data_IF_758947339829
#
_entry.id   IF_758947339829
#
_cell.length_a   1.000
_cell.length_b   1.000
_cell.length_c   1.000
_cell.angle_alpha   90.00
_cell.angle_beta   90.00
_cell.angle_gamma   90.00
#
_symmetry.space_group_name_H-M   'P 1'
#
loop_
_entity.id
_entity.type
_entity.pdbx_description
1 polymer ?
#
# COMPACT_ATOMS: atom_id res chain seq x y z
N UNK A 1 -6.80 -13.11 -42.23
CA UNK A 1 -6.52 -12.33 -41.20
C UNK A 1 -6.12 -10.90 -41.99
N UNK A 2 -6.76 -9.74 -41.37
CA UNK A 2 -7.03 -8.08 -41.73
C UNK A 2 -6.16 -7.38 -40.76
N UNK A 3 -5.11 -6.97 -41.13
CA UNK A 3 -4.06 -6.11 -40.46
C UNK A 3 -4.72 -4.44 -40.55
N UNK A 4 -5.36 -4.14 -38.89
CA UNK A 4 -5.91 -2.91 -39.01
C UNK A 4 -5.01 -2.16 -38.17
N UNK A 5 -4.70 -0.75 -38.70
CA UNK A 5 -3.72 0.10 -38.15
C UNK A 5 -4.76 1.39 -38.04
N UNK A 6 -5.04 1.55 -36.62
CA UNK A 6 -5.63 2.58 -36.13
C UNK A 6 -5.26 3.71 -36.57
N UNK A 7 -5.67 4.55 -37.03
CA UNK A 7 -5.02 6.37 -36.75
C UNK A 7 -5.52 6.82 -36.12
N UNK A 8 -4.22 7.61 -35.78
CA UNK A 8 -3.96 8.49 -34.71
C UNK A 8 -3.84 9.93 -35.17
N UNK A 9 -3.71 11.16 -34.17
CA UNK A 9 -3.02 12.43 -34.22
C UNK A 9 -1.63 12.51 -34.16
N UNK A 10 -0.66 13.03 -35.42
CA UNK A 10 0.85 13.19 -35.52
C UNK A 10 0.86 14.07 -34.30
N UNK A 11 0.49 14.97 -34.31
CA UNK A 11 0.82 16.62 -33.20
C UNK A 11 0.25 16.18 -32.18
N UNK A 12 -0.50 15.23 -31.59
CA UNK A 12 -0.36 14.82 -30.25
C UNK A 12 0.84 13.68 -29.97
N UNK A 13 1.04 12.76 -31.00
CA UNK A 13 2.28 12.11 -30.72
C UNK A 13 3.56 13.42 -30.60
N UNK A 14 3.71 13.86 -31.15
CA UNK A 14 4.87 14.76 -30.75
C UNK A 14 4.97 15.88 -30.15
N UNK A 15 4.01 15.91 -28.96
CA UNK A 15 3.51 16.63 -27.75
C UNK A 15 3.74 15.82 -26.90
N UNK A 16 3.18 14.52 -27.11
CA UNK A 16 3.90 13.71 -26.13
C UNK A 16 4.98 13.38 -25.97
N UNK A 17 5.74 13.23 -27.08
CA UNK A 17 7.06 12.45 -27.47
C UNK A 17 7.85 13.83 -26.84
N UNK A 18 8.13 14.69 -27.06
CA UNK A 18 8.56 16.37 -26.30
C UNK A 18 8.30 16.37 -25.14
N UNK A 19 7.45 16.25 -24.53
CA UNK A 19 6.99 16.28 -23.24
C UNK A 19 7.70 15.39 -22.47
N UNK A 20 7.43 14.13 -22.90
CA UNK A 20 8.16 13.19 -21.73
C UNK A 20 9.47 12.54 -22.14
N UNK A 21 10.25 13.24 -23.13
CA UNK A 21 11.22 12.86 -23.76
C UNK A 21 11.40 11.38 -24.44
N UNK A 22 10.29 10.96 -24.83
CA UNK A 22 10.09 9.49 -25.62
C UNK A 22 10.67 9.94 -26.78
N UNK A 23 10.62 8.80 -27.51
CA UNK A 23 10.89 8.56 -29.24
C UNK A 23 9.59 8.84 -29.59
N UNK A 24 9.42 9.14 -31.03
CA UNK A 24 8.18 9.27 -31.55
C UNK A 24 7.41 7.79 -31.80
N UNK A 25 7.93 6.62 -31.74
CA UNK A 25 7.40 5.21 -32.07
C UNK A 25 6.74 5.15 -30.69
N UNK A 26 7.43 5.06 -29.65
CA UNK A 26 6.77 4.93 -28.18
C UNK A 26 5.72 5.62 -27.88
N UNK A 27 5.45 7.50 -27.97
CA UNK A 27 4.16 7.86 -28.20
C UNK A 27 2.91 7.58 -28.95
N UNK A 28 3.52 7.17 -30.10
CA UNK A 28 2.67 6.46 -31.02
C UNK A 28 1.53 5.18 -30.61
N UNK A 29 2.46 4.76 -29.89
CA UNK A 29 1.98 3.08 -29.29
C UNK A 29 0.83 3.52 -27.98
N UNK A 30 1.64 4.73 -27.25
CA UNK A 30 0.72 5.19 -25.76
C UNK A 30 -0.40 5.74 -26.56
N UNK A 31 -0.24 6.84 -27.53
CA UNK A 31 -1.94 7.34 -28.36
C UNK A 31 -2.59 6.15 -28.95
N UNK A 32 -1.97 4.96 -29.52
CA UNK A 32 -2.78 4.07 -30.50
C UNK A 32 -3.23 3.47 -28.94
N UNK A 33 -2.94 3.26 -28.05
CA UNK A 33 -3.59 2.35 -26.70
C UNK A 33 -4.79 3.82 -25.77
N UNK A 34 -4.56 5.17 -26.47
CA UNK A 34 -5.42 5.78 -25.60
C UNK A 34 -5.08 6.06 -24.55
N UNK A 35 -4.08 6.09 -24.41
CA UNK A 35 -2.69 6.80 -23.15
C UNK A 35 -2.77 8.37 -23.20
N UNK A 36 -3.13 9.03 -23.07
CA UNK A 36 -2.94 10.21 -23.36
C UNK A 36 -2.91 11.22 -22.17
N UNK A 37 -3.53 10.60 -21.58
CA UNK A 37 -3.30 11.88 -19.58
C UNK A 37 -2.26 11.56 -18.83
N UNK A 38 -1.53 13.04 -18.33
CA UNK A 38 -0.37 12.96 -17.79
C UNK A 38 -0.02 11.92 -16.92
N UNK A 39 -0.93 11.37 -16.00
CA UNK A 39 -1.25 10.17 -14.98
C UNK A 39 -0.64 8.96 -15.44
N UNK A 40 -1.24 8.49 -16.67
CA UNK A 40 -1.40 6.95 -17.21
C UNK A 40 -0.10 7.40 -18.20
N UNK A 41 -0.09 8.37 -18.35
CA UNK A 41 1.48 8.27 -19.38
C UNK A 41 3.15 7.81 -18.39
N UNK A 42 3.09 8.76 -17.10
CA UNK A 42 3.92 8.31 -15.93
C UNK A 42 3.75 7.30 -15.29
N UNK A 43 2.22 7.03 -15.17
CA UNK A 43 2.38 5.15 -14.98
C UNK A 43 3.08 4.33 -15.62
N UNK A 44 3.12 4.31 -17.03
CA UNK A 44 3.93 3.31 -17.96
C UNK A 44 5.51 3.82 -18.41
N UNK A 45 5.98 4.89 -18.18
CA UNK A 45 7.00 5.84 -18.24
C UNK A 45 8.06 5.80 -17.03
N UNK A 46 7.55 6.06 -16.20
CA UNK A 46 7.93 6.13 -15.06
C UNK A 46 8.09 5.03 -13.92
N UNK A 47 9.43 4.70 -13.00
CA UNK A 47 9.49 3.83 -12.17
C UNK A 47 9.59 4.79 -10.54
N UNK A 48 7.94 5.41 -10.82
CA UNK A 48 7.75 6.01 -9.08
C UNK A 48 7.01 4.91 -8.25
N UNK A 49 7.71 5.19 -7.31
CA UNK A 49 6.86 4.30 -6.02
C UNK A 49 5.80 4.77 -5.36
N UNK A 50 5.40 5.77 -5.78
CA UNK A 50 4.30 6.98 -6.08
C UNK A 50 2.75 6.59 -6.52
N UNK A 51 3.67 5.59 -7.72
CA UNK A 51 2.26 4.71 -8.64
C UNK A 51 2.29 3.42 -7.49
N UNK A 52 3.02 3.37 -6.64
CA UNK A 52 2.75 1.64 -5.98
C UNK A 52 1.76 2.13 -5.12
N UNK A 53 0.28 1.86 -5.36
CA UNK A 53 -0.89 2.39 -4.88
C UNK A 53 -1.03 1.17 -3.15
N UNK A 54 -1.18 1.96 -1.96
CA UNK A 54 -1.11 1.19 -0.62
C UNK A 54 -1.98 0.28 -0.77
N UNK A 55 -1.63 -0.97 -0.10
CA UNK A 55 -2.32 -1.98 -0.04
C UNK A 55 -3.42 -1.97 0.70
N UNK A 56 -3.80 -1.11 1.16
CA UNK A 56 -5.24 -1.04 2.51
C UNK A 56 -6.28 -0.31 1.65
N UNK A 57 -6.45 0.03 0.06
CA UNK A 57 -6.95 0.53 -0.82
C UNK A 57 -7.65 -1.25 -1.27
N UNK A 58 -7.09 -2.34 -1.16
CA UNK A 58 -8.00 -3.61 -1.03
C UNK A 58 -8.85 -3.67 0.15
N UNK A 59 -10.29 -3.72 -0.11
CA UNK A 59 -11.43 -3.63 1.13
C UNK A 59 -11.21 -4.58 2.31
N UNK A 60 -10.90 -5.69 1.84
CA UNK A 60 -10.63 -6.96 2.83
C UNK A 60 -9.19 -7.05 3.25
N UNK A 61 -8.04 -6.10 2.93
CA UNK A 61 -6.95 -6.77 3.51
C UNK A 61 -6.94 -6.06 5.03
N UNK A 62 -7.49 -5.45 5.79
CA UNK A 62 -7.50 -5.51 7.06
C UNK A 62 -7.91 -6.98 7.69
N UNK A 63 -8.81 -7.49 7.16
CA UNK A 63 -9.96 -9.19 7.42
C UNK A 63 -8.04 -9.77 7.35
N UNK A 64 -7.21 -10.09 6.30
CA UNK A 64 -6.28 -10.71 6.31
C UNK A 64 -5.38 -10.59 7.21
N UNK A 65 -5.03 -9.43 7.37
CA UNK A 65 -3.82 -8.84 8.33
C UNK A 65 -3.93 -9.27 9.81
N UNK A 66 -4.65 -9.08 10.01
CA UNK A 66 -5.31 -9.18 11.27
C UNK A 66 -5.69 -10.50 11.65
N UNK A 67 -5.95 -11.76 10.21
CA UNK A 67 -5.86 -12.91 10.61
C UNK A 67 -4.38 -13.85 11.02
N UNK A 68 -3.53 -13.20 10.10
CA UNK A 68 -2.28 -13.53 9.94
C UNK A 68 -1.71 -13.11 11.16
N UNK A 69 -2.18 -11.71 11.63
CA UNK A 69 -1.65 -11.17 13.26
C UNK A 69 -2.10 -12.83 14.59
N UNK A 70 -3.35 -12.57 14.09
CA UNK A 70 -3.52 -13.76 15.50
C UNK A 70 -2.97 -15.03 15.03
N UNK A 71 -2.45 -15.73 14.05
CA UNK A 71 -1.63 -16.57 13.79
C UNK A 71 -0.24 -16.61 14.00
N UNK A 72 0.14 -15.19 14.25
CA UNK A 72 1.44 -15.06 14.57
C UNK A 72 1.42 -14.80 16.20
N UNK A 73 0.81 -15.00 16.64
CA UNK A 73 0.47 -14.19 18.10
C UNK A 73 0.18 -15.50 18.69
N UNK A 74 -0.98 -16.22 18.38
CA UNK A 74 -1.15 -17.52 18.72
C UNK A 74 -0.05 -19.13 18.38
N UNK A 75 1.02 -18.67 17.59
CA UNK A 75 1.78 -19.29 16.93
C UNK A 75 1.51 -20.77 16.09
N UNK A 76 0.58 -20.28 15.45
CA UNK A 76 -0.46 -21.41 14.15
C UNK A 76 0.91 -21.30 13.02
N UNK A 77 0.33 -22.78 12.62
CA UNK A 77 0.93 -23.08 11.33
C UNK A 77 0.25 -22.48 10.06
N UNK A 78 0.69 -22.10 8.91
CA UNK A 78 0.36 -21.65 8.10
C UNK A 78 0.71 -22.60 7.17
N UNK A 79 -0.51 -22.79 5.90
CA UNK A 79 0.06 -23.38 4.47
C UNK A 79 -0.04 -22.01 3.56
N UNK A 80 0.49 -21.72 2.47
CA UNK A 80 0.56 -21.31 1.13
C UNK A 80 0.59 -22.25 0.58
N UNK A 81 -0.84 -22.17 -0.24
CA UNK A 81 -0.78 -22.93 -1.11
C UNK A 81 -1.45 -22.73 -2.65
N UNK A 82 -0.33 -22.60 -3.73
CA UNK A 82 -0.05 -22.16 -5.06
C UNK A 82 -0.18 -22.67 -6.30
N UNK A 83 -0.84 -22.22 -7.47
CA UNK A 83 -0.53 -22.68 -8.71
C UNK A 83 1.00 -22.99 -9.33
N UNK A 84 0.93 -23.79 -10.19
CA UNK A 84 2.08 -24.61 -11.01
C UNK A 84 2.75 -23.72 -11.68
N UNK A 85 1.88 -22.39 -12.22
CA UNK A 85 2.84 -21.55 -13.51
C UNK A 85 3.65 -20.76 -12.73
N UNK A 86 4.38 -19.58 -13.69
CA UNK A 86 4.97 -18.51 -13.53
C UNK A 86 4.50 -18.14 -12.38
N UNK A 87 3.07 -17.45 -11.88
CA UNK A 87 2.96 -16.40 -11.39
C UNK A 87 2.30 -17.10 -10.09
N UNK A 88 1.74 -18.14 -10.20
CA UNK A 88 1.83 -19.27 -8.86
C UNK A 88 3.09 -19.71 -8.05
N UNK A 89 3.93 -20.26 -9.04
CA UNK A 89 5.15 -20.32 -8.39
C UNK A 89 6.01 -19.26 -7.27
N UNK A 90 6.23 -18.08 -8.55
CA UNK A 90 6.66 -17.15 -7.63
C UNK A 90 6.10 -16.74 -6.59
N UNK A 91 4.25 -16.24 -6.67
CA UNK A 91 3.60 -15.62 -5.63
C UNK A 91 3.89 -17.11 -4.55
N UNK A 92 3.74 -18.09 -4.63
CA UNK A 92 4.61 -18.88 -3.22
C UNK A 92 5.55 -18.63 -2.80
N UNK A 93 6.77 -18.28 -3.40
CA UNK A 93 8.08 -18.05 -2.68
C UNK A 93 8.11 -16.96 -1.71
N UNK A 94 7.16 -15.59 -2.41
CA UNK A 94 7.10 -14.29 -2.03
C UNK A 94 6.47 -14.42 -1.13
N UNK A 95 5.01 -15.15 -0.88
CA UNK A 95 4.43 -15.07 0.54
C UNK A 95 4.67 -15.93 1.35
N UNK A 96 5.84 -17.36 1.00
CA UNK A 96 5.84 -18.09 2.51
C UNK A 96 7.36 -16.94 3.00
N UNK A 97 8.25 -16.23 2.28
CA UNK A 97 9.30 -15.40 2.80
C UNK A 97 9.18 -14.61 3.09
N UNK A 98 7.81 -13.57 2.84
CA UNK A 98 7.45 -12.75 3.84
C UNK A 98 6.51 -12.97 5.24
N UNK A 99 5.65 -14.29 5.09
CA UNK A 99 5.19 -14.61 6.25
C UNK A 99 6.06 -15.17 7.21
N UNK A 100 7.09 -15.79 6.64
CA UNK A 100 8.78 -16.42 7.45
C UNK A 100 9.12 -15.21 7.85
N UNK A 101 9.59 -14.37 7.29
CA UNK A 101 10.66 -13.15 8.07
C UNK A 101 9.43 -12.11 8.81
N UNK A 102 8.04 -12.35 8.95
CA UNK A 102 6.75 -12.15 9.99
C UNK A 102 6.88 -13.23 11.24
N UNK A 103 7.51 -14.09 11.31
CA UNK A 103 7.59 -14.68 12.04
C UNK A 103 6.85 -16.24 12.66
N UNK A 104 5.85 -16.00 11.78
CA UNK A 104 5.05 -17.68 11.21
C UNK A 104 5.69 -19.02 10.97
N UNK A 105 5.31 -20.24 11.19
CA UNK A 105 5.34 -21.59 10.38
C UNK A 105 5.14 -21.55 9.22
N UNK A 106 5.65 -21.50 8.56
CA UNK A 106 5.44 -21.80 6.50
C UNK A 106 5.42 -22.87 6.06
N UNK A 107 4.28 -24.06 5.98
CA UNK A 107 3.99 -25.14 4.57
C UNK A 107 4.05 -24.31 3.17
N UNK A 108 4.26 -24.79 2.90
CA UNK A 108 4.41 -24.45 1.01
C UNK A 108 3.86 -26.14 0.46
N UNK A 109 3.04 -25.62 -0.32
CA UNK A 109 2.16 -26.45 -1.55
C UNK A 109 1.83 -25.74 -2.61
N UNK A 110 1.83 -27.04 -3.67
CA UNK A 110 1.50 -26.49 -5.47
C UNK A 110 1.21 -27.53 -5.84
N UNK A 111 -0.01 -27.79 -6.95
CA UNK A 111 -0.85 -28.71 -7.01
C UNK A 111 -0.08 -30.22 -7.66
N UNK A 112 0.33 -31.36 -7.59
CA UNK A 112 0.94 -32.17 -8.44
C UNK A 112 0.48 -33.09 -9.61
N UNK A 113 1.46 -33.18 -10.49
CA UNK A 113 0.96 -34.13 -11.58
C UNK A 113 -0.72 -33.88 -12.11
N UNK A 114 -1.77 -34.29 -12.07
CA UNK A 114 -3.12 -34.01 -12.38
C UNK A 114 -4.26 -33.93 -11.23
N UNK A 115 -3.41 -33.11 -10.39
CA UNK A 115 -4.29 -32.21 -9.66
C UNK A 115 -5.32 -31.38 -10.32
N UNK A 116 -6.42 -30.86 -10.06
CA UNK A 116 -6.92 -30.14 -10.94
C UNK A 116 -6.38 -28.45 -10.37
N UNK A 117 -6.90 -27.66 -11.19
CA UNK A 117 -6.29 -26.46 -10.87
C UNK A 117 -7.08 -25.64 -9.84
N UNK A 118 -6.42 -24.90 -8.88
CA UNK A 118 -7.12 -24.27 -7.76
C UNK A 118 -6.78 -25.36 -6.03
N UNK A 119 -7.57 -24.68 -4.86
CA UNK A 119 -6.91 -25.48 -3.88
C UNK A 119 -8.08 -26.69 -3.87
N UNK A 120 -7.03 -27.78 -3.66
CA UNK A 120 -7.98 -29.26 -3.59
C UNK A 120 -8.33 -29.80 -1.98
N UNK A 121 -8.98 -30.49 -1.57
CA UNK A 121 -9.97 -31.23 -0.60
C UNK A 121 -8.47 -31.49 0.28
N UNK A 122 -7.26 -32.63 -0.82
CA UNK A 122 -6.53 -33.25 -0.49
C UNK A 122 -5.23 -32.01 0.35
N UNK A 123 -5.55 -30.94 -0.34
CA UNK A 123 -4.43 -30.19 0.10
C UNK A 123 -5.35 -29.41 1.54
N UNK A 124 -6.52 -29.03 1.68
CA UNK A 124 -7.04 -29.36 2.86
C UNK A 124 -6.85 -30.35 4.18
N UNK A 125 -7.07 -31.50 3.28
CA UNK A 125 -6.49 -33.47 4.78
C UNK A 125 -5.45 -32.87 4.67
N UNK A 126 -4.25 -32.20 3.93
CA UNK A 126 -2.93 -32.03 4.35
C UNK A 126 -2.68 -31.30 5.55
N UNK A 127 -3.61 -29.80 5.39
CA UNK A 127 -3.46 -29.11 6.52
C UNK A 127 -4.02 -29.30 7.47
N UNK A 128 -5.25 -30.34 7.60
CA UNK A 128 -5.42 -30.74 8.87
C UNK A 128 -4.80 -32.22 9.75
N UNK A 129 -4.10 -32.67 8.78
CA UNK A 129 -3.47 -33.95 9.01
C UNK A 129 -1.61 -33.10 9.89
N UNK A 130 -1.68 -32.14 9.34
CA UNK A 130 -0.05 -31.25 10.12
C UNK A 130 -0.74 -30.24 11.46
N UNK A 131 -1.70 -29.90 11.33
CA UNK A 131 -2.00 -29.49 12.66
C UNK A 131 -2.00 -27.32 11.74
N UNK A 132 -2.25 -27.42 11.00
CA UNK A 132 -2.09 -26.12 10.06
C UNK A 132 -3.89 -25.55 10.34
N UNK A 133 -4.12 -24.28 10.42
CA UNK A 133 -4.94 -23.46 11.42
C UNK A 133 -5.38 -22.51 10.42
N UNK A 134 -4.52 -22.43 9.15
CA UNK A 134 -4.89 -21.28 8.20
C UNK A 134 -4.11 -21.35 6.58
N UNK A 135 -5.14 -21.78 5.85
CA UNK A 135 -4.88 -21.48 4.16
C UNK A 135 -4.08 -19.96 3.64
N UNK A 136 -3.47 -19.71 2.69
CA UNK A 136 -3.15 -19.20 2.43
C UNK A 136 -3.28 -19.31 0.48
N UNK A 137 -4.21 -18.82 -0.16
CA UNK A 137 -4.30 -19.35 -1.40
C UNK A 137 -3.56 -18.28 -2.06
N UNK A 138 -2.34 -18.52 -3.07
CA UNK A 138 -1.92 -17.79 -3.68
C UNK A 138 -1.98 -18.25 -5.70
N UNK A 139 -2.29 -16.82 -6.49
CA UNK A 139 -2.87 -17.23 -7.57
C UNK A 139 -4.00 -18.19 -8.19
N UNK A 140 -4.96 -18.36 -6.74
CA UNK A 140 -6.01 -19.74 -7.55
C UNK A 140 -6.75 -18.89 -5.66
N UNK A 141 -7.71 -19.64 -6.24
CA UNK A 141 -9.08 -19.88 -4.60
C UNK A 141 -10.17 -19.22 -5.60
N UNK A 142 -10.45 -17.74 -6.27
CA UNK A 142 -11.26 -17.89 -6.42
C UNK A 142 -12.89 -18.29 -7.01
N UNK A 143 -12.66 -19.32 -7.17
CA UNK A 143 -13.46 -20.08 -7.42
C UNK A 143 -14.14 -21.79 -7.01
N UNK A 144 -13.23 -22.01 -5.90
CA UNK A 144 -12.68 -22.90 -5.03
C UNK A 144 -14.19 -22.58 -3.69
N UNK A 145 -15.38 -22.66 -4.34
CA UNK A 145 -16.42 -22.64 -3.04
C UNK A 145 -16.24 -23.84 -2.19
N UNK A 146 -16.34 -25.00 -2.38
CA UNK A 146 -16.95 -26.09 -2.00
C UNK A 146 -15.39 -26.54 -1.01
N UNK A 147 -14.09 -26.09 -1.75
CA UNK A 147 -12.88 -26.35 -0.71
C UNK A 147 -12.50 -25.90 0.35
N UNK A 148 -12.73 -24.24 0.35
CA UNK A 148 -12.84 -23.44 1.52
C UNK A 148 -14.01 -23.31 2.55
N UNK A 149 -15.21 -23.92 2.13
CA UNK A 149 -16.70 -24.26 2.75
C UNK A 149 -15.63 -25.92 3.16
N UNK A 150 -15.03 -26.69 2.69
CA UNK A 150 -14.53 -27.93 3.30
C UNK A 150 -13.50 -27.33 4.47
N UNK A 151 -12.74 -26.98 4.03
CA UNK A 151 -11.45 -26.26 4.96
C UNK A 151 -12.75 -25.54 5.99
N UNK A 152 -13.21 -24.73 6.01
CA UNK A 152 -14.47 -24.57 7.26
C UNK A 152 -14.71 -25.49 8.18
N UNK A 153 -15.35 -26.79 7.56
CA UNK A 153 -15.58 -27.56 8.46
C UNK A 153 -14.81 -28.42 8.95
N UNK A 154 -13.25 -28.35 8.73
CA UNK A 154 -12.05 -28.91 9.23
C UNK A 154 -11.36 -27.56 10.45
N UNK A 155 -12.18 -26.73 10.43
CA UNK A 155 -11.51 -25.50 11.82
C UNK A 155 -10.42 -24.74 11.02
N UNK A 156 -10.47 -24.67 9.65
CA UNK A 156 -8.99 -24.14 8.69
C UNK A 156 -9.78 -23.11 8.41
N UNK A 157 -9.32 -21.98 8.83
CA UNK A 157 -9.82 -20.56 8.02
C UNK A 157 -8.68 -20.23 6.73
N UNK A 158 -9.63 -19.90 5.80
CA UNK A 158 -8.97 -19.89 4.45
C UNK A 158 -8.64 -17.93 4.02
N UNK A 159 -7.81 -17.54 3.30
CA UNK A 159 -7.52 -16.26 2.76
C UNK A 159 -7.00 -16.28 1.92
N UNK A 160 -7.80 -15.94 0.28
CA UNK A 160 -7.38 -16.07 -0.55
C UNK A 160 -6.79 -14.76 -1.81
N UNK A 161 -5.40 -15.02 -2.11
CA UNK A 161 -5.23 -14.06 -2.91
C UNK A 161 -4.99 -14.47 -4.27
N UNK A 162 -5.84 -13.83 -4.98
CA UNK A 162 -5.97 -14.52 -6.78
C UNK A 162 -6.26 -13.07 -7.32
N UNK A 163 -6.25 -13.23 -8.69
CA UNK A 163 -7.05 -11.99 -9.81
C UNK A 163 -7.50 -13.00 -11.07
N UNK A 164 -7.59 -13.84 -11.25
CA UNK A 164 -8.80 -14.78 -12.22
C UNK A 164 -10.42 -14.05 -12.31
N UNK A 165 -11.19 -14.29 -13.10
CA UNK A 165 -12.08 -13.85 -13.22
C UNK A 165 -13.07 -14.22 -12.55
N UNK A 166 -13.55 -13.90 -11.54
CA UNK A 166 -14.77 -14.91 -10.90
C UNK A 166 -16.24 -15.09 -12.01
N UNK A 167 -15.87 -16.39 -11.87
CA UNK A 167 -17.86 -17.19 -13.10
C UNK A 167 -18.72 -16.85 -11.47
N UNK A 168 -19.02 -17.31 -10.65
CA UNK A 168 -19.75 -17.84 -9.17
C UNK A 168 -20.61 -16.05 -9.22
N UNK A 169 -21.58 -16.12 -9.07
CA UNK A 169 -22.56 -14.58 -8.34
C UNK A 169 -21.70 -14.24 -7.14
N UNK A 170 -21.09 -14.39 -6.31
CA UNK A 170 -20.30 -14.01 -5.05
C UNK A 170 -19.01 -15.10 -5.12
N UNK A 171 -17.76 -14.59 -4.22
CA UNK A 171 -16.81 -14.96 -4.01
C UNK A 171 -16.93 -16.39 -2.49
N UNK A 172 -16.43 -16.91 -2.66
CA UNK A 172 -15.78 -18.27 -1.38
C UNK A 172 -16.33 -17.48 0.04
N UNK A 173 -17.00 -18.17 0.65
CA UNK A 173 -16.59 -17.63 2.13
C UNK A 173 -15.80 -17.82 2.97
N UNK A 174 -14.40 -17.08 2.50
CA UNK A 174 -13.48 -17.04 3.06
C UNK A 174 -13.03 -15.75 3.67
N UNK A 175 -11.96 -15.69 5.15
CA UNK A 175 -12.18 -15.11 5.94
C UNK A 175 -11.81 -13.30 5.41
N UNK A 176 -10.93 -14.03 4.06
CA UNK A 176 -10.45 -12.82 3.06
C UNK A 176 -10.38 -13.04 1.74
N UNK A 177 -10.74 -11.93 0.83
CA UNK A 177 -10.45 -12.59 -0.69
C UNK A 177 -10.03 -10.77 -0.98
N UNK A 178 -8.90 -11.30 -1.58
CA UNK A 178 -8.01 -10.62 -2.31
C UNK A 178 -7.99 -10.22 -3.84
N UNK A 179 -8.88 -9.96 -4.55
CA UNK A 179 -9.10 -9.83 -6.10
C UNK A 179 -9.35 -9.08 -6.72
N UNK A 180 -8.15 -7.70 -7.19
CA UNK A 180 -8.78 -6.42 -7.93
C UNK A 180 -10.15 -6.52 -8.64
N UNK A 181 -10.05 -7.57 -9.47
CA UNK A 181 -10.99 -7.52 -10.27
C UNK A 181 -12.69 -7.52 -9.87
N UNK A 182 -12.43 -7.68 -8.23
CA UNK A 182 -13.93 -7.71 -8.00
C UNK A 182 -14.36 -6.58 -7.76
N UNK A 183 -15.53 -6.85 -7.72
CA UNK A 183 -16.67 -5.14 -8.13
C UNK A 183 -16.26 -4.40 -7.04
N UNK A 184 -16.11 -4.86 -5.98
CA UNK A 184 -15.72 -4.09 -4.22
C UNK A 184 -14.86 -4.30 -3.43
N UNK A 185 -13.53 -4.73 -4.63
CA UNK A 185 -12.16 -4.62 -3.66
C UNK A 185 -11.83 -3.35 -3.47
N UNK A 186 -12.30 -2.70 -4.03
CA UNK A 186 -11.40 -1.05 -3.83
C UNK A 186 -10.65 -0.46 -4.25
N UNK A 187 -9.52 -1.45 -4.62
CA UNK A 187 -8.36 -0.90 -5.28
C UNK A 187 -8.37 -1.33 -6.72
N UNK A 188 -7.52 0.52 -7.20
CA UNK A 188 -7.16 1.18 -8.29
C UNK A 188 -6.70 0.53 -9.62
N UNK A 189 -5.98 -0.66 -9.02
CA UNK A 189 -5.33 -1.41 -10.72
C UNK A 189 -5.84 -2.78 -10.62
N UNK A 190 -6.97 -2.77 -11.32
CA UNK A 190 -7.93 -4.51 -11.59
C UNK A 190 -6.44 -5.23 -12.14
N UNK A 191 -5.78 -5.29 -12.67
CA UNK A 191 -4.27 -6.02 -13.73
C UNK A 191 -2.99 -6.32 -12.99
N UNK A 192 -3.17 -6.61 -11.72
CA UNK A 192 -2.66 -7.23 -10.87
C UNK A 192 -2.19 -8.56 -11.24
N UNK A 193 -1.15 -9.12 -11.29
CA UNK A 193 -1.08 -10.63 -11.56
C UNK A 193 -1.07 -10.85 -9.79
N UNK A 194 -1.32 -12.71 -9.62
CA UNK A 194 -1.43 -13.07 -8.53
C UNK A 194 -0.31 -13.12 -7.33
N UNK A 195 0.95 -13.19 -7.95
CA UNK A 195 2.20 -12.23 -7.61
C UNK A 195 2.34 -11.19 -6.86
N UNK A 196 1.73 -10.18 -7.99
CA UNK A 196 1.37 -9.00 -7.32
C UNK A 196 0.51 -8.23 -6.33
N UNK A 197 -0.77 -9.40 -6.67
CA UNK A 197 -1.54 -9.08 -4.66
C UNK A 197 -0.97 -9.95 -4.32
N UNK A 198 0.12 -10.32 -4.16
CA UNK A 198 1.08 -11.31 -3.38
C UNK A 198 1.80 -10.16 -2.20
N UNK A 199 2.71 -9.67 -3.42
CA UNK A 199 3.41 -8.35 -2.65
C UNK A 199 2.42 -7.24 -2.17
N UNK A 200 1.19 -7.10 -2.44
CA UNK A 200 0.44 -6.13 -1.52
C UNK A 200 0.49 -6.42 -0.01
N UNK A 201 0.01 -8.38 0.23
CA UNK A 201 -0.46 -8.28 1.36
C UNK A 201 1.32 -8.45 2.07
N UNK A 202 2.11 -8.53 1.22
CA UNK A 202 3.46 -8.64 1.97
C UNK A 202 4.06 -7.17 2.48
N UNK A 203 3.78 -6.14 1.70
CA UNK A 203 3.79 -4.60 1.74
C UNK A 203 2.91 -4.58 2.75
N UNK A 204 1.88 -4.89 3.04
CA UNK A 204 0.73 -4.38 4.35
C UNK A 204 1.19 -5.20 5.77
N UNK A 205 1.76 -6.31 5.40
CA UNK A 205 2.34 -6.52 6.54
C UNK A 205 3.55 -6.43 6.81
N UNK A 206 4.42 -5.42 5.85
CA UNK A 206 5.86 -4.61 6.47
C UNK A 206 5.40 -3.48 7.10
N UNK A 207 3.76 -2.47 6.74
CA UNK A 207 3.04 -1.67 7.67
C UNK A 207 2.92 -2.20 8.92
N UNK A 208 2.73 -3.33 9.07
CA UNK A 208 2.15 -4.15 10.80
C UNK A 208 3.55 -4.26 11.33
N UNK A 209 4.37 -4.71 10.78
CA UNK A 209 5.97 -4.32 11.61
C UNK A 209 6.09 -2.84 12.28
N UNK A 210 5.85 -1.63 11.74
CA UNK A 210 5.84 -0.61 11.57
C UNK A 210 5.28 -0.59 13.40
N UNK A 211 4.85 -1.04 14.07
CA UNK A 211 3.22 -0.72 14.92
C UNK A 211 2.58 0.15 15.18
N UNK A 212 2.37 0.24 13.71
CA UNK A 212 1.43 1.52 13.16
C UNK A 212 0.10 1.35 12.15
N UNK A 213 -0.04 -0.09 12.23
CA UNK A 213 -1.04 -0.56 11.52
C UNK A 213 -2.52 -0.43 12.48
N UNK A 214 -3.50 0.07 12.00
CA UNK A 214 -4.68 0.82 12.30
C UNK A 214 -4.33 1.93 13.45
N UNK A 215 -3.73 2.15 13.73
CA UNK A 215 -3.08 3.71 14.62
C UNK A 215 -3.51 4.81 13.67
N UNK A 216 -4.76 5.69 14.39
CA UNK A 216 -4.97 6.90 13.90
C UNK A 216 -3.71 8.03 13.50
N UNK A 217 -3.22 8.30 13.02
CA UNK A 217 -2.10 8.86 12.86
C UNK A 217 -2.42 10.56 11.83
N UNK A 218 -1.56 11.53 12.35
CA UNK A 218 -1.69 12.69 11.68
C UNK A 218 0.25 12.97 11.56
N UNK A 219 0.38 12.90 10.21
CA UNK A 219 1.64 13.52 10.01
C UNK A 219 1.52 15.31 9.90
N UNK A 220 2.25 15.66 10.52
CA UNK A 220 2.58 17.27 10.58
C UNK A 220 3.77 17.53 10.01
N UNK A 221 3.65 18.85 9.78
CA UNK A 221 4.62 19.98 8.79
C UNK A 221 4.89 20.88 9.11
N UNK A 222 5.42 21.83 10.46
CA UNK A 222 5.08 23.39 10.69
C UNK A 222 7.36 23.87 10.08
N UNK A 223 6.81 25.22 9.24
CA UNK A 223 8.08 25.83 8.69
C UNK A 223 7.46 27.39 8.05
N UNK A 224 8.08 27.73 7.69
CA UNK A 224 8.30 28.73 6.43
C UNK A 224 7.65 28.05 5.40
N UNK A 225 6.51 29.09 4.92
CA UNK A 225 6.21 28.80 3.42
C UNK A 225 7.68 28.80 2.44
N UNK A 226 7.98 28.17 1.35
CA UNK A 226 9.35 28.27 0.65
C UNK A 226 8.54 29.36 -0.20
N UNK A 227 7.29 29.91 -0.29
CA UNK A 227 6.71 30.08 -1.56
C UNK A 227 6.83 32.23 -1.12
N UNK A 228 6.84 32.43 0.31
CA UNK A 228 6.73 32.96 1.15
C UNK A 228 8.21 34.68 0.58
N UNK A 229 7.54 35.67 0.33
CA UNK A 229 8.42 36.55 0.16
C UNK A 229 9.48 37.06 1.16
N UNK A 230 11.06 37.18 1.24
CA UNK A 230 11.75 37.05 2.24
C UNK A 230 11.25 38.51 2.95
N UNK A 231 10.96 39.52 2.49
CA UNK A 231 10.26 40.69 3.66
C UNK A 231 9.25 40.46 4.39
N UNK A 232 8.68 39.48 3.77
CA UNK A 232 7.66 39.00 4.89
C UNK A 232 7.55 37.63 5.23
N UNK A 233 8.23 37.27 6.21
CA UNK A 233 7.93 35.82 6.20
C UNK A 233 6.78 34.90 6.77
N UNK A 234 6.26 34.19 5.90
CA UNK A 234 4.62 33.54 5.90
C UNK A 234 5.54 32.51 6.77
N UNK A 235 4.41 31.51 7.48
CA UNK A 235 4.72 30.39 8.32
C UNK A 235 3.91 29.84 7.49
N UNK A 236 4.24 28.02 7.62
CA UNK A 236 2.98 27.28 6.91
C UNK A 236 2.97 26.32 8.17
N UNK A 237 1.96 25.76 8.41
CA UNK A 237 1.30 24.09 8.99
C UNK A 237 0.72 23.61 8.26
N UNK A 238 1.16 22.39 7.62
CA UNK A 238 0.51 21.48 6.96
C UNK A 238 0.18 20.06 7.80
N UNK A 239 -0.74 19.36 7.98
CA UNK A 239 -1.14 17.98 8.72
C UNK A 239 -1.84 17.26 7.50
N UNK A 240 -1.62 16.38 7.66
CA UNK A 240 -2.42 15.33 7.06
C UNK A 240 -3.36 13.79 7.81
N UNK A 241 -3.89 13.65 8.15
CA UNK A 241 -4.50 12.48 8.49
C UNK A 241 -4.49 11.26 7.54
N UNK A 242 -4.20 10.44 8.59
CA UNK A 242 -3.62 8.90 8.12
C UNK A 242 -4.74 7.80 8.58
N UNK A 243 -4.85 6.81 7.78
CA UNK A 243 -5.51 5.70 8.30
C UNK A 243 -4.70 4.63 7.41
N UNK A 244 -4.15 3.70 8.35
CA UNK A 244 -3.23 2.83 7.43
C UNK A 244 -2.12 3.42 6.36
N UNK A 245 -1.57 4.60 6.27
CA UNK A 245 -1.24 5.48 5.51
C UNK A 245 -1.39 5.80 4.61
N UNK A 246 -3.28 5.97 4.70
CA UNK A 246 -3.76 6.41 3.37
C UNK A 246 -4.56 7.78 3.84
N UNK A 247 -4.25 8.92 2.69
CA UNK A 247 -4.55 10.36 3.52
C UNK A 247 -6.36 10.39 3.66
N UNK A 248 -6.72 10.24 4.92
CA UNK A 248 -8.13 10.69 4.51
C UNK A 248 -8.36 12.35 4.87
N UNK A 249 -7.46 13.59 5.13
CA UNK A 249 -8.40 14.29 5.38
C UNK A 249 -6.43 15.48 5.24
N UNK A 250 -7.03 16.67 4.75
CA UNK A 250 -5.29 17.41 4.55
C UNK A 250 -6.36 19.00 5.21
N UNK A 251 -5.04 19.58 6.32
CA UNK A 251 -5.46 20.74 7.04
C UNK A 251 -3.84 21.54 6.42
N UNK A 252 -4.23 22.78 5.51
CA UNK A 252 -3.29 23.64 5.55
C UNK A 252 -3.57 25.02 6.19
N UNK A 253 -2.53 25.64 6.87
CA UNK A 253 -2.53 26.87 7.69
C UNK A 253 -1.59 27.97 7.15
N UNK A 254 -1.70 28.85 7.02
CA UNK A 254 -0.60 29.65 6.70
C UNK A 254 -0.93 30.95 7.44
N UNK A 255 -0.43 31.85 7.95
CA UNK A 255 -0.13 32.65 9.34
C UNK A 255 0.93 33.69 9.48
N UNK A 256 0.56 34.86 9.51
CA UNK A 256 1.79 35.79 10.07
C UNK A 256 2.56 36.16 11.25
N UNK A 257 3.52 36.18 11.39
CA UNK A 257 4.36 36.48 12.57
C UNK A 257 3.47 37.06 14.00
N UNK A 258 2.26 37.87 13.63
CA UNK A 258 1.27 38.28 14.50
C UNK A 258 -0.17 37.86 14.88
N UNK A 259 -0.50 36.87 13.99
CA UNK A 259 -1.79 36.30 14.06
C UNK A 259 -1.74 34.56 14.64
N UNK A 260 -1.52 34.00 15.45
CA UNK A 260 -1.39 32.56 15.85
C UNK A 260 -2.88 32.18 16.46
N UNK A 261 -3.85 32.79 17.22
CA UNK A 261 -4.84 32.60 18.43
C UNK A 261 -5.27 31.60 17.99
N UNK A 262 -5.69 31.53 16.56
CA UNK A 262 -7.13 30.40 15.95
C UNK A 262 -6.38 29.02 15.55
N UNK A 263 -5.15 29.59 15.06
CA UNK A 263 -4.50 28.43 14.38
C UNK A 263 -4.37 26.54 15.23
N UNK A 264 -3.88 27.20 16.79
CA UNK A 264 -3.68 26.04 17.65
C UNK A 264 -5.47 25.58 17.77
N UNK A 265 -6.17 26.02 17.88
CA UNK A 265 -7.26 25.61 18.13
C UNK A 265 -8.01 24.54 16.52
N UNK A 266 -7.63 24.87 15.82
CA UNK A 266 -6.92 24.46 14.72
C UNK A 266 -7.06 23.18 14.64
N UNK A 267 -5.32 23.08 14.86
CA UNK A 267 -4.79 21.92 15.20
C UNK A 267 -4.86 20.92 15.70
N UNK A 268 -5.91 21.66 16.97
CA UNK A 268 -6.17 20.54 18.33
C UNK A 268 -7.19 19.70 17.82
N UNK A 269 -8.68 20.28 17.07
CA UNK A 269 -9.46 20.10 16.63
C UNK A 269 -8.88 18.95 15.13
N UNK A 270 -7.80 19.08 14.61
CA UNK A 270 -7.39 18.41 13.46
C UNK A 270 -6.74 17.10 13.50
N UNK A 271 -6.05 17.45 15.32
CA UNK A 271 -5.36 15.75 15.52
C UNK A 271 -5.91 15.14 16.80
N UNK A 272 -6.92 15.47 17.06
CA UNK A 272 -8.04 15.01 18.63
C UNK A 272 -8.42 13.40 17.79
N UNK A 273 -7.33 12.41 18.72
CA UNK A 273 -7.74 11.22 19.18
C UNK A 273 -6.62 10.47 17.74
N UNK A 274 -5.79 11.18 17.56
CA UNK A 274 -4.16 10.68 16.96
C UNK A 274 -3.31 10.99 17.31
N UNK A 275 -2.19 10.24 17.04
CA UNK A 275 -0.81 10.07 17.18
C UNK A 275 0.23 10.62 16.18
N UNK A 276 0.35 12.09 16.81
CA UNK A 276 1.12 13.62 15.53
C UNK A 276 2.47 12.79 15.20
N UNK A 277 3.19 12.44 14.34
CA UNK A 277 4.19 12.12 13.69
C UNK A 277 4.69 13.56 13.26
N UNK A 278 6.31 13.77 13.22
CA UNK A 278 6.66 14.77 12.47
C UNK A 278 8.21 14.74 11.86
N UNK A 279 8.97 15.09 11.37
CA UNK A 279 10.12 14.66 10.73
C UNK A 279 11.34 15.71 11.83
N UNK A 280 11.73 15.20 12.73
CA UNK A 280 12.63 15.63 13.51
C UNK A 280 12.14 16.66 14.73
N UNK A 281 11.67 15.77 15.93
CA UNK A 281 10.92 16.53 16.64
C UNK A 281 11.26 17.46 16.86
N UNK A 282 13.16 18.11 17.66
CA UNK A 282 12.98 19.11 17.70
C UNK A 282 13.57 20.11 17.58
N UNK A 283 13.52 20.04 16.03
CA UNK A 283 13.02 21.20 14.92
C UNK A 283 11.27 21.28 15.38
N UNK A 284 10.61 20.62 14.46
CA UNK A 284 9.06 20.79 15.58
C UNK A 284 8.84 21.71 16.80
N UNK A 285 9.15 21.01 18.19
CA UNK A 285 9.14 21.72 19.34
C UNK A 285 9.62 23.31 19.28
N UNK A 286 10.78 23.30 18.76
CA UNK A 286 11.26 24.89 18.40
C UNK A 286 10.63 25.88 17.50
N UNK A 287 9.76 25.06 16.51
CA UNK A 287 9.07 26.15 15.90
C UNK A 287 7.79 26.23 16.81
N UNK A 288 7.29 25.02 16.98
CA UNK A 288 5.83 25.46 18.38
C UNK A 288 6.20 26.44 19.18
N UNK A 289 7.35 26.36 20.33
CA UNK A 289 7.89 26.92 20.83
C UNK A 289 8.02 29.03 20.54
N UNK A 290 8.14 29.02 19.64
CA UNK A 290 8.71 30.06 18.87
C UNK A 290 7.51 31.01 18.34
N UNK A 291 6.61 30.40 18.11
CA UNK A 291 5.43 30.99 17.49
C UNK A 291 3.79 30.70 18.53
N UNK A 292 4.22 30.08 19.33
CA UNK A 292 2.66 29.69 19.79
C UNK A 292 2.92 29.83 21.68
N UNK A 293 4.15 30.30 21.42
CA UNK A 293 4.74 29.96 23.07
C UNK A 293 5.01 28.65 23.72
N UNK A 294 5.90 28.96 25.44
CA UNK A 294 6.39 27.61 26.03
C UNK A 294 5.69 26.56 26.83
N UNK A 295 3.92 27.23 26.53
CA UNK A 295 3.12 26.46 27.08
C UNK A 295 2.18 25.52 26.05
N UNK A 296 2.65 25.58 24.59
CA UNK A 296 2.44 24.56 24.17
C UNK A 296 3.66 23.53 23.64
N UNK A 297 3.32 22.04 24.38
CA UNK A 297 3.54 20.89 24.51
C UNK A 297 3.25 19.92 23.58
N UNK A 298 3.33 19.55 22.66
CA UNK A 298 2.90 18.36 21.40
C UNK A 298 3.63 17.25 21.75
N UNK A 299 3.03 16.27 22.06
CA UNK A 299 3.38 14.93 22.05
C UNK A 299 3.47 14.64 20.35
N UNK A 300 4.68 14.59 19.91
CA UNK A 300 5.15 13.40 18.93
C UNK A 300 6.07 12.94 18.51
N UNK A 301 5.48 12.17 17.97
CA UNK A 301 6.59 11.07 17.54
C UNK A 301 7.65 11.44 16.41
N UNK A 302 8.80 11.02 16.69
CA UNK A 302 10.16 11.33 15.67
C UNK A 302 10.25 10.56 14.66
N UNK A 303 9.74 10.74 13.49
CA UNK A 303 9.65 9.93 12.23
C UNK A 303 11.49 9.64 11.73
N UNK A 304 12.44 11.10 12.00
CA UNK A 304 13.45 10.82 12.10
C UNK A 304 14.22 9.93 12.39
N UNK A 305 13.80 9.52 13.57
CA UNK A 305 14.24 8.28 14.50
C UNK A 305 14.26 6.68 14.21
N UNK A 306 12.77 6.68 13.56
CA UNK A 306 12.43 5.54 13.38
C UNK A 306 13.10 5.46 11.85
N UNK A 307 13.23 6.21 10.90
CA UNK A 307 13.97 6.21 9.19
C UNK A 307 14.99 5.60 9.81
N UNK A 308 15.90 6.75 10.73
CA UNK A 308 17.08 6.43 11.09
C UNK A 308 17.71 4.84 11.35
N UNK A 309 16.61 4.40 11.81
CA UNK A 309 17.06 3.04 12.41
C UNK A 309 17.65 1.79 11.07
N UNK A 310 16.77 2.87 9.55
CA UNK A 310 17.15 2.11 8.72
C UNK A 310 17.73 2.60 7.45
N UNK A 311 18.11 4.02 7.75
CA UNK A 311 18.74 4.81 6.70
C UNK A 311 19.43 6.17 7.42
N UNK A 312 20.47 6.19 8.41
CA UNK A 312 21.26 6.92 9.03
C UNK A 312 21.62 8.16 8.31
N UNK A 313 22.19 7.71 7.13
CA UNK A 313 22.31 9.10 6.21
C UNK A 313 21.09 10.25 6.54
N UNK A 314 19.79 9.56 6.08
CA UNK A 314 18.75 10.73 5.82
C UNK A 314 18.60 11.92 7.43
N UNK A 315 18.95 11.30 8.31
CA UNK A 315 18.58 11.72 9.93
C UNK A 315 19.32 13.20 9.87
N UNK A 316 20.44 13.57 8.85
CA UNK A 316 21.46 14.76 8.86
C UNK A 316 20.57 15.64 7.76
N UNK A 317 19.02 15.57 7.10
CA UNK A 317 18.93 16.36 6.41
C UNK A 317 17.62 16.48 6.97
N UNK A 318 17.06 18.49 6.80
CA UNK A 318 15.60 18.34 6.95
C UNK A 318 14.56 18.14 6.18
N UNK A 319 13.34 17.97 6.37
CA UNK A 319 12.32 17.64 5.74
C UNK A 319 12.31 17.98 4.00
N UNK A 320 12.73 19.50 4.20
CA UNK A 320 12.58 20.58 2.71
C UNK A 320 13.82 19.73 1.54
N UNK A 321 14.63 19.81 2.55
CA UNK A 321 16.48 18.88 1.69
C UNK A 321 15.83 17.38 1.29
N UNK A 322 15.38 16.52 1.93
CA UNK A 322 14.71 15.59 1.85
C UNK A 322 13.71 15.59 0.21
N UNK A 323 12.88 16.45 0.67
CA UNK A 323 12.34 16.63 -0.86
C UNK A 323 12.39 16.93 -1.93
N UNK A 324 13.48 18.25 -1.45
CA UNK A 324 14.30 18.55 -2.82
C UNK A 324 15.39 17.34 -3.37
N UNK A 325 15.82 16.18 -2.90
CA UNK A 325 16.51 15.86 -3.32
C UNK A 325 15.71 14.46 -3.65
N UNK A 326 14.44 14.41 -3.65
CA UNK A 326 13.43 13.20 -3.68
C UNK A 326 13.93 13.38 -5.46
N UNK A 327 13.44 12.16 -5.97
CA UNK A 327 13.13 11.89 -7.54
C UNK A 327 11.99 11.56 -7.30
N UNK A 328 11.10 11.48 -6.49
CA UNK A 328 9.54 11.49 -6.68
C UNK A 328 8.91 12.90 -6.89
N UNK A 329 8.50 13.19 -7.60
CA UNK A 329 7.94 14.96 -7.91
C UNK A 329 6.79 14.44 -8.41
#
# INVERSE_FOLDING_TARGET
MKWTKKNIDPTLVRTIARRYQIDPLTASILVRRNLTEPEQIRFYLEDDLQLLNNPFLFASMEDAIDRILVAREEEEKVLVFGDSDTDGLTSTVLMTDALKDFGLEVFQKVPEGEEPYGLSNAAVDFAENNGISLIITVDCGISNHAEVAYARQKGIDVIITDHHHIQAPSPPEAVAVLDPKLPDSGYPFRDLSGCGVCLKVAHALAIARLGMYKEPLALLYAGTDPTAPEAKPTFVLEAARLDNLIETSRLRILFDPEGASDTLQKLENFFRGRIIISWNKKETDAFFRAHFGGNVDLDVMDLSQLVGAFWPSMTKSSLIELMQASKLK
#
